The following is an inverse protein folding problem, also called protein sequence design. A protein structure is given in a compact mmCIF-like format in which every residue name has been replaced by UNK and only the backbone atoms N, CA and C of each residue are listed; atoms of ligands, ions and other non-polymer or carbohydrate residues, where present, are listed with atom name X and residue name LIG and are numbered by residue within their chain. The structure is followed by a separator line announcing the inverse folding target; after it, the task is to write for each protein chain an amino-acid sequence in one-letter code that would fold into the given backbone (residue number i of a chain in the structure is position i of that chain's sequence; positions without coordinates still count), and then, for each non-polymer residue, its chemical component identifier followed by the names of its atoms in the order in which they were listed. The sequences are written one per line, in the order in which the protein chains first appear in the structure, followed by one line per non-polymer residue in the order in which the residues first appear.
data_IF_075328503584
#
_entry.id   IF_075328503584
#
_cell.length_a   1.000
_cell.length_b   1.000
_cell.length_c   1.000
_cell.angle_alpha   90.00
_cell.angle_beta   90.00
_cell.angle_gamma   90.00
#
_symmetry.space_group_name_H-M   'P 1'
#
loop_
_entity.id
_entity.type
_entity.pdbx_description
1 polymer ?
#
# COMPACT_ATOMS: atom_id res chain seq x y z
N UNK A 1 5.81 9.21 -0.17
CA UNK A 1 5.68 7.04 0.09
C UNK A 1 5.64 7.24 1.09
N UNK A 2 6.65 8.07 1.94
CA UNK A 2 5.96 7.87 3.45
C UNK A 2 4.89 7.96 4.00
N UNK A 3 3.97 8.75 3.74
CA UNK A 3 3.05 9.18 3.76
C UNK A 3 1.72 8.21 3.71
N UNK A 4 1.80 7.81 2.20
CA UNK A 4 0.85 6.31 2.35
C UNK A 4 1.11 5.00 3.69
N UNK A 5 2.25 5.13 3.73
CA UNK A 5 2.46 4.12 4.85
C UNK A 5 1.88 4.48 6.01
N UNK A 6 2.12 5.15 6.38
CA UNK A 6 1.40 6.14 7.71
C UNK A 6 -0.45 6.17 7.71
N UNK A 7 -0.68 6.75 6.84
CA UNK A 7 -1.91 6.48 6.35
C UNK A 7 -2.61 4.95 6.12
N UNK A 8 -1.68 3.89 5.75
CA UNK A 8 -2.13 2.67 6.39
C UNK A 8 -1.97 1.91 7.45
N UNK A 9 -1.03 2.79 8.27
CA UNK A 9 -0.69 2.38 9.86
C UNK A 9 -2.05 2.69 10.52
N UNK A 10 -2.25 4.23 10.01
CA UNK A 10 -3.59 4.76 10.84
C UNK A 10 -5.11 3.80 10.43
N UNK A 11 -5.02 3.31 9.74
CA UNK A 11 -5.88 2.44 9.14
C UNK A 11 -6.08 1.33 9.83
N UNK A 12 -5.05 0.58 10.53
CA UNK A 12 -4.38 -0.78 11.14
C UNK A 12 -5.41 -0.30 12.60
N UNK A 13 -4.42 0.83 13.13
CA UNK A 13 -4.98 1.35 14.24
C UNK A 13 -6.77 1.40 14.53
N UNK A 14 -7.33 2.00 13.41
CA UNK A 14 -8.73 2.64 13.97
C UNK A 14 -9.56 1.25 13.58
N UNK A 15 -8.79 0.32 12.66
CA UNK A 15 -9.74 -0.97 12.41
C UNK A 15 -10.05 -2.46 13.31
N UNK A 16 -8.68 -2.43 13.86
CA UNK A 16 -8.34 -3.33 14.93
C UNK A 16 -7.87 -4.25 14.58
N UNK A 17 -6.86 -4.04 12.85
CA UNK A 17 -6.49 -5.30 12.30
C UNK A 17 -4.90 -4.98 12.78
N UNK A 18 -4.19 -5.81 12.69
CA UNK A 18 -2.56 -6.23 12.29
C UNK A 18 -2.06 -6.10 10.84
N UNK A 19 -1.46 -5.41 10.25
CA UNK A 19 -0.50 -5.24 9.31
C UNK A 19 0.71 -6.56 9.30
N UNK A 20 0.90 -7.28 8.60
CA UNK A 20 1.74 -8.62 8.66
C UNK A 20 2.93 -7.42 7.80
N UNK A 21 2.36 -6.92 6.30
CA UNK A 21 4.02 -6.44 4.94
C UNK A 21 3.01 -5.78 4.26
N UNK A 22 3.73 -4.69 4.21
CA UNK A 22 3.25 -3.48 2.79
C UNK A 22 4.66 -4.24 1.52
N UNK A 23 4.25 -4.02 0.47
CA UNK A 23 5.09 -4.73 -0.56
C UNK A 23 3.99 -3.38 -2.28
N UNK A 24 5.79 -3.00 -2.46
CA UNK A 24 6.03 -1.76 -3.24
C UNK A 24 5.92 -2.06 -4.77
N UNK A 25 4.86 -2.16 -5.41
CA UNK A 25 5.29 -2.39 -7.03
C UNK A 25 5.14 -1.27 -7.49
N UNK A 26 6.35 -1.81 -8.62
CA UNK A 26 7.25 -0.43 -9.03
C UNK A 26 6.40 -0.57 -10.79
N UNK A 27 5.60 0.01 -11.44
CA UNK A 27 4.72 0.11 -12.22
C UNK A 27 5.63 1.02 -12.95
N UNK A 28 5.92 0.65 -14.02
CA UNK A 28 7.23 1.41 -15.18
C UNK A 28 5.54 2.24 -15.72
N UNK A 29 5.34 3.35 -15.81
CA UNK A 29 4.77 4.14 -16.86
C UNK A 29 5.29 4.06 -18.84
N UNK A 30 4.75 3.54 -19.06
CA UNK A 30 4.65 3.22 -20.67
C UNK A 30 4.15 4.16 -21.21
N UNK A 31 5.03 4.89 -21.20
CA UNK A 31 4.03 6.70 -21.85
C UNK A 31 4.45 5.62 -23.55
N UNK A 32 3.47 5.30 -24.35
CA UNK A 32 3.11 4.53 -25.31
C UNK A 32 2.83 5.69 -26.35
N UNK A 33 4.00 6.62 -27.02
CA UNK A 33 3.37 7.95 -28.27
C UNK A 33 3.20 7.23 -29.86
N UNK A 34 1.90 8.10 -29.53
CA UNK A 34 1.62 7.75 -30.88
C UNK A 34 2.05 8.18 -31.98
N UNK A 35 2.63 7.45 -33.15
CA UNK A 35 3.31 8.03 -34.00
C UNK A 35 2.42 6.87 -35.42
N UNK A 36 1.40 7.53 -35.80
CA UNK A 36 0.43 7.27 -36.74
C UNK A 36 1.79 7.48 -38.19
N UNK A 37 2.04 6.53 -39.05
CA UNK A 37 2.29 6.03 -40.18
C UNK A 37 1.70 5.34 -41.56
N UNK A 38 0.85 5.42 -42.16
CA UNK A 38 0.27 4.49 -43.17
C UNK A 38 1.20 3.49 -43.80
N UNK A 39 0.15 2.10 -43.67
CA UNK A 39 0.86 1.36 -45.12
C UNK A 39 -0.02 -0.35 -45.12
N UNK A 40 -0.95 -0.63 -45.74
CA UNK A 40 -1.68 -1.11 -46.21
C UNK A 40 -2.13 -2.62 -46.18
N UNK A 41 -3.24 -3.66 -46.34
CA UNK A 41 -3.39 -4.57 -46.99
C UNK A 41 -3.27 -5.96 -46.98
N UNK A 42 -3.79 -6.97 -45.76
CA UNK A 42 -4.76 -8.07 -46.94
C UNK A 42 -5.21 -9.16 -45.58
N UNK A 43 -6.92 -9.55 -45.48
CA UNK A 43 -7.20 -10.18 -45.35
C UNK A 43 -7.16 -11.68 -44.90
N UNK A 44 -7.65 -12.02 -43.71
CA UNK A 44 -8.55 -12.88 -43.51
C UNK A 44 -9.56 -13.04 -42.13
N UNK A 45 -10.61 -13.26 -42.05
CA UNK A 45 -11.71 -13.63 -41.10
C UNK A 45 -11.85 -14.74 -40.79
N UNK A 46 -12.18 -15.04 -39.09
CA UNK A 46 -13.16 -16.33 -38.87
C UNK A 46 -13.45 -15.73 -37.00
N UNK A 47 -14.67 -15.57 -36.48
CA UNK A 47 -15.12 -14.69 -35.35
C UNK A 47 -15.18 -15.70 -34.42
N UNK A 48 -14.93 -15.15 -33.36
CA UNK A 48 -15.33 -15.11 -31.94
C UNK A 48 -14.93 -14.60 -31.04
N UNK A 49 -16.53 -13.51 -30.68
CA UNK A 49 -15.48 -12.33 -29.95
C UNK A 49 -15.90 -12.91 -28.20
N UNK A 50 -14.54 -12.04 -27.90
CA UNK A 50 -14.55 -11.73 -26.36
C UNK A 50 -14.12 -10.24 -26.49
N UNK A 51 -14.78 -9.44 -26.01
CA UNK A 51 -14.60 -7.62 -25.36
C UNK A 51 -13.17 -7.40 -25.70
N UNK A 52 -12.91 -6.33 -26.34
CA UNK A 52 -11.69 -5.29 -26.37
C UNK A 52 -11.46 -5.12 -24.67
N UNK A 53 -10.48 -5.36 -24.32
CA UNK A 53 -10.22 -4.80 -23.61
C UNK A 53 -9.90 -3.09 -23.45
N UNK A 54 -10.69 -2.63 -22.78
CA UNK A 54 -10.52 -1.27 -22.88
C UNK A 54 -9.19 -0.52 -22.26
N UNK A 55 -8.25 -0.16 -23.01
CA UNK A 55 -7.21 0.27 -22.80
C UNK A 55 -7.87 1.72 -22.41
N UNK A 56 -7.89 1.71 -20.58
CA UNK A 56 -8.14 3.15 -20.09
C UNK A 56 -7.10 4.03 -20.12
N UNK A 57 -7.49 4.87 -21.40
CA UNK A 57 -6.35 6.18 -21.31
C UNK A 57 -5.94 6.50 -19.96
N UNK A 58 -5.18 6.68 -19.33
CA UNK A 58 -4.96 7.39 -17.94
C UNK A 58 -4.43 8.69 -18.68
N UNK A 59 -5.86 9.82 -17.35
CA UNK A 59 -5.14 11.06 -18.19
C UNK A 59 -3.79 11.53 -17.69
N UNK A 60 -3.30 12.14 -18.69
CA UNK A 60 -1.88 13.11 -18.59
C UNK A 60 -1.30 13.64 -17.14
N UNK A 61 -0.44 12.94 -16.90
CA UNK A 61 -0.21 13.48 -15.32
C UNK A 61 -0.78 12.84 -14.29
N UNK A 62 -1.42 11.83 -14.12
CA UNK A 62 -1.52 11.09 -12.96
C UNK A 62 -0.76 9.82 -13.05
N UNK A 63 -0.10 9.74 -11.90
CA UNK A 63 0.52 8.37 -11.86
C UNK A 63 0.22 7.44 -11.08
N UNK A 64 0.06 6.11 -11.22
CA UNK A 64 -0.42 4.97 -10.29
C UNK A 64 0.60 4.38 -9.53
N UNK A 65 0.91 3.96 -8.75
CA UNK A 65 1.42 2.65 -7.85
C UNK A 65 0.49 1.53 -7.13
N UNK A 66 1.25 0.66 -7.48
CA UNK A 66 0.76 -0.69 -7.17
C UNK A 66 1.30 -1.41 -5.89
N UNK A 67 0.52 -1.84 -4.65
CA UNK A 67 1.35 -2.14 -3.61
C UNK A 67 -0.09 -3.26 -3.31
N UNK A 68 0.94 -4.34 -2.26
CA UNK A 68 0.27 -5.51 -1.85
C UNK A 68 0.34 -5.21 -0.40
N UNK A 69 -0.67 -5.25 0.38
CA UNK A 69 -0.82 -5.38 1.74
C UNK A 69 -1.41 -6.67 2.54
N UNK A 70 -0.64 -7.18 3.22
CA UNK A 70 -1.14 -8.37 3.99
C UNK A 70 -1.35 -8.01 5.45
N UNK A 71 -2.50 -8.23 6.02
CA UNK A 71 -3.45 -8.04 6.95
C UNK A 71 -3.44 -9.37 7.93
N UNK A 72 -3.90 -9.67 8.90
CA UNK A 72 -4.88 -10.05 9.97
C UNK A 72 -5.60 -9.29 10.76
N UNK A 73 -6.66 -9.86 10.36
CA UNK A 73 -8.02 -9.94 11.38
C UNK A 73 -8.68 -10.50 12.34
N UNK A 74 -8.83 -10.26 13.33
CA UNK A 74 -9.31 -11.40 14.78
C UNK A 74 -11.10 -11.58 13.96
N UNK A 75 -11.96 -11.20 13.33
CA UNK A 75 -12.91 -11.54 12.62
C UNK A 75 -13.43 -10.62 11.48
N UNK A 76 -14.88 -11.18 10.95
CA UNK A 76 -14.77 -10.40 9.64
C UNK A 76 -15.35 -8.47 9.28
N UNK A 77 -15.63 -8.13 10.30
CA UNK A 77 -15.81 -7.05 11.29
C UNK A 77 -14.61 -5.91 10.93
N UNK A 78 -13.36 -6.56 11.43
CA UNK A 78 -12.54 -5.57 11.55
C UNK A 78 -11.74 -5.92 10.19
N UNK A 79 -11.70 -7.07 9.30
CA UNK A 79 -11.76 -6.92 8.10
C UNK A 79 -12.14 -6.00 7.20
N UNK A 80 -13.28 -5.96 7.12
CA UNK A 80 -14.67 -5.29 6.61
C UNK A 80 -14.10 -3.25 6.98
N UNK A 81 -13.95 -3.15 8.16
CA UNK A 81 -13.94 -1.83 8.95
C UNK A 81 -12.21 -1.44 7.92
N UNK A 82 -10.90 -2.42 7.70
CA UNK A 82 -9.86 -1.86 7.41
C UNK A 82 -10.12 -2.05 6.32
N UNK A 83 -10.79 -2.54 5.44
CA UNK A 83 -10.95 -2.18 3.79
C UNK A 83 -11.67 -0.29 3.73
N UNK A 84 -12.89 -0.49 4.62
CA UNK A 84 -13.02 0.88 4.57
C UNK A 84 -12.82 2.11 5.14
N UNK A 85 -11.99 1.92 6.28
CA UNK A 85 -10.82 3.15 6.32
C UNK A 85 -10.19 3.43 5.14
N UNK A 86 -9.48 2.44 4.83
CA UNK A 86 -8.40 2.79 3.55
C UNK A 86 -8.91 3.25 2.03
N UNK A 87 -10.47 2.75 2.13
CA UNK A 87 -10.91 3.15 0.86
C UNK A 87 -11.69 4.78 1.58
N UNK A 88 -11.88 5.31 2.67
CA UNK A 88 -12.06 6.56 3.52
C UNK A 88 -11.31 7.90 3.49
N UNK A 89 -9.98 7.34 3.28
CA UNK A 89 -8.61 8.18 2.73
C UNK A 89 -8.70 9.18 1.84
N UNK A 90 -8.56 10.36 2.20
CA UNK A 90 -7.96 11.39 1.35
C UNK A 90 -7.67 11.55 0.03
N UNK A 91 -6.80 10.15 -0.50
CA UNK A 91 -6.18 9.36 -1.52
C UNK A 91 -7.57 8.77 -1.98
N UNK A 92 -7.34 8.99 -3.40
CA UNK A 92 -7.70 8.31 -4.41
C UNK A 92 -7.41 6.67 -4.60
N UNK A 93 -7.50 5.89 -4.04
CA UNK A 93 -7.70 3.97 -3.39
C UNK A 93 -8.23 3.68 -4.12
N UNK A 94 -7.65 2.51 -4.75
CA UNK A 94 -8.36 1.43 -5.53
C UNK A 94 -8.56 0.12 -4.71
N UNK A 95 -8.92 -0.89 -4.66
CA UNK A 95 -9.12 -2.27 -4.64
C UNK A 95 -8.68 -3.29 -5.75
N UNK A 96 -7.95 -3.33 -6.01
CA UNK A 96 -8.05 -4.27 -7.22
C UNK A 96 -8.30 -5.39 -6.99
N UNK A 97 -7.67 -6.37 -5.82
CA UNK A 97 -7.82 -7.61 -5.43
C UNK A 97 -7.85 -7.96 -4.47
N UNK A 98 -8.69 -9.07 -3.71
CA UNK A 98 -8.42 -9.32 -1.96
C UNK A 98 -8.56 -10.71 -1.91
N UNK A 99 -7.25 -11.28 -1.89
CA UNK A 99 -7.45 -12.86 -1.38
C UNK A 99 -7.62 -12.99 0.20
N UNK A 100 -8.43 -14.15 0.65
CA UNK A 100 -8.29 -14.41 2.21
C UNK A 100 -8.87 -15.59 2.39
N UNK A 101 -7.40 -15.86 3.57
CA UNK A 101 -7.98 -17.35 4.06
C UNK A 101 -8.67 -17.41 5.83
N UNK A 102 -9.82 -17.96 6.34
CA UNK A 102 -10.22 -18.26 7.20
C UNK A 102 -9.32 -18.74 8.31
N UNK A 103 -9.63 -18.57 9.58
CA UNK A 103 -9.29 -19.85 10.79
C UNK A 103 -10.03 -21.29 10.01
N UNK A 104 -8.54 -21.94 11.17
CA UNK A 104 -9.51 -23.37 10.50
C UNK A 104 -11.03 -23.69 11.74
N UNK A 105 -11.32 -24.53 11.33
CA UNK A 105 -12.35 -25.42 11.91
C UNK A 105 -11.97 -25.69 13.93
N UNK A 106 -13.04 -25.06 14.68
CA UNK A 106 -12.70 -25.25 16.04
C UNK A 106 -13.03 -27.15 16.50
N UNK A 107 -12.37 -27.79 16.41
CA UNK A 107 -12.69 -29.43 16.24
C UNK A 107 -11.87 -29.75 17.86
N UNK A 108 -11.97 -28.70 18.75
CA UNK A 108 -12.05 -28.99 19.94
C UNK A 108 -12.28 -27.92 21.19
N UNK A 109 -12.31 -28.38 22.39
CA UNK A 109 -12.96 -26.99 23.69
C UNK A 109 -11.54 -25.80 24.02
N UNK A 110 -10.78 -26.68 24.06
CA UNK A 110 -9.65 -25.59 24.11
C UNK A 110 -8.58 -25.33 22.48
N UNK A 111 -9.31 -24.98 21.78
CA UNK A 111 -8.80 -24.59 20.57
C UNK A 111 -9.41 -22.96 19.92
N UNK A 112 -8.34 -21.99 20.31
CA UNK A 112 -9.06 -20.66 20.27
C UNK A 112 -8.87 -20.68 18.47
N UNK A 113 -10.24 -19.59 18.61
CA UNK A 113 -10.82 -19.20 17.26
C UNK A 113 -9.06 -18.08 16.38
N UNK A 114 -8.81 -19.03 15.55
CA UNK A 114 -7.59 -18.25 14.56
C UNK A 114 -8.22 -16.72 14.21
N UNK A 115 -6.84 -16.16 13.31
CA UNK A 115 -7.53 -15.02 12.72
C UNK A 115 -7.43 -14.94 11.35
N UNK A 116 -8.39 -14.35 10.58
CA UNK A 116 -8.53 -13.73 9.21
C UNK A 116 -7.27 -13.75 8.30
N UNK A 117 -6.39 -13.87 7.55
CA UNK A 117 -5.24 -13.67 6.80
C UNK A 117 -6.01 -12.94 5.29
N UNK A 118 -5.59 -11.83 5.12
CA UNK A 118 -5.66 -11.40 3.88
C UNK A 118 -5.01 -10.48 2.89
N UNK A 119 -4.94 -10.64 1.90
CA UNK A 119 -3.80 -9.57 0.73
C UNK A 119 -5.05 -9.20 0.02
N UNK A 120 -4.47 -7.67 0.30
CA UNK A 120 -4.91 -6.32 -0.85
C UNK A 120 -4.09 -6.33 -1.65
N UNK A 121 -4.25 -5.85 -2.92
CA UNK A 121 -3.92 -5.53 -4.03
C UNK A 121 -4.45 -4.01 -4.32
N UNK A 122 -3.46 -3.13 -3.97
CA UNK A 122 -4.38 -1.58 -4.00
C UNK A 122 -3.29 -0.86 -5.44
N UNK A 123 -4.49 -0.37 -6.20
CA UNK A 123 -3.90 0.95 -7.11
C UNK A 123 -3.76 2.10 -6.14
N UNK A 124 -2.98 3.29 -5.99
CA UNK A 124 -2.83 4.38 -5.88
C UNK A 124 -2.19 5.52 -6.83
N UNK A 125 -3.52 6.73 -7.03
CA UNK A 125 -3.49 7.36 -7.64
C UNK A 125 -2.85 9.05 -7.40
N UNK A 126 -2.32 9.65 -7.72
CA UNK A 126 -1.17 11.02 -7.10
C UNK A 126 -1.18 11.64 -8.95
N UNK A 127 -1.08 12.93 -8.41
CA UNK A 127 -1.17 13.95 -9.78
C UNK A 127 0.40 14.06 -9.35
N UNK A 128 1.49 14.22 -10.26
CA UNK A 128 2.92 14.56 -10.08
C UNK A 128 3.03 15.92 -10.88
N UNK A 129 1.90 16.36 -11.54
CA UNK A 129 2.10 17.97 -11.92
C UNK A 129 2.24 19.16 -11.04
N UNK A 130 1.21 18.75 -9.87
CA UNK A 130 1.07 19.87 -8.67
C UNK A 130 1.92 20.26 -8.03
N UNK A 131 2.92 20.96 -8.59
CA UNK A 131 4.11 21.69 -7.72
C UNK A 131 3.48 22.46 -6.26
N UNK A 132 2.50 23.23 -6.63
CA UNK A 132 1.84 24.33 -5.52
C UNK A 132 1.48 23.42 -4.44
N UNK A 133 0.99 21.60 -4.38
CA UNK A 133 0.25 20.67 -3.33
C UNK A 133 1.28 20.34 -2.40
N UNK A 134 2.78 20.54 -2.93
CA UNK A 134 3.59 19.92 -2.34
C UNK A 134 3.88 21.04 -0.58
N UNK A 135 3.33 21.91 -0.39
CA UNK A 135 3.00 22.84 0.44
C UNK A 135 1.89 22.33 1.56
N UNK A 136 0.78 21.84 1.01
CA UNK A 136 -0.24 21.06 1.34
C UNK A 136 0.06 19.83 2.50
N UNK A 137 1.13 19.08 1.47
CA UNK A 137 2.13 17.73 2.71
C UNK A 137 2.06 18.28 4.09
N UNK A 138 1.30 17.04 5.23
CA UNK A 138 1.60 16.89 6.42
C UNK A 138 3.06 17.34 6.51
N UNK A 139 3.59 18.11 7.62
CA UNK A 139 4.85 18.39 7.99
C UNK A 139 5.14 16.94 9.05
N UNK A 140 6.36 16.36 8.25
CA UNK A 140 6.53 15.44 8.97
C UNK A 140 7.65 16.27 10.03
N UNK A 141 7.27 15.80 11.46
CA UNK A 141 7.92 16.43 12.88
C UNK A 141 9.31 15.00 13.31
N UNK A 142 10.42 15.22 12.32
CA UNK A 142 11.02 14.26 12.89
C UNK A 142 11.97 14.59 14.00
N UNK A 143 11.93 14.25 15.38
CA UNK A 143 12.42 14.82 16.30
C UNK A 143 14.32 14.89 15.73
N UNK A 144 14.80 16.01 16.28
CA UNK A 144 16.29 16.40 16.30
C UNK A 144 16.93 14.68 17.00
N UNK A 145 17.88 14.26 16.16
CA UNK A 145 18.72 13.07 16.21
C UNK A 145 19.15 13.11 17.67
N UNK A 146 19.22 11.99 18.69
CA UNK A 146 19.42 12.58 20.31
C UNK A 146 20.45 11.88 20.34
N UNK A 147 21.41 12.11 19.04
CA UNK A 147 22.86 11.99 18.99
C UNK A 147 23.68 11.51 20.41
N UNK A 148 23.08 10.02 20.81
CA UNK A 148 23.32 9.05 21.51
C UNK A 148 24.20 7.94 20.95
N UNK A 149 25.81 8.32 21.47
CA UNK A 149 27.01 7.84 21.03
C UNK A 149 26.91 5.95 21.46
N UNK A 150 26.04 5.87 22.21
CA UNK A 150 25.59 4.26 22.49
C UNK A 150 23.88 3.91 22.87
N UNK A 151 23.64 3.21 21.81
CA UNK A 151 21.94 3.06 21.38
C UNK A 151 21.62 2.12 22.41
N UNK A 152 22.81 1.71 23.40
CA UNK A 152 21.74 0.86 24.60
C UNK A 152 21.52 1.98 26.29
N UNK A 153 20.87 1.53 27.14
CA UNK A 153 20.40 1.97 28.38
C UNK A 153 21.53 1.86 28.96
N UNK A 154 23.10 2.65 29.16
CA UNK A 154 23.84 2.62 30.29
C UNK A 154 23.15 3.62 31.48
N UNK A 155 23.02 2.97 32.79
CA UNK A 155 22.18 3.11 34.09
C UNK A 155 23.63 3.19 34.42
N UNK A 156 23.98 4.56 34.70
CA UNK A 156 25.59 4.74 36.07
C UNK A 156 26.40 5.11 34.91
N UNK A 157 26.84 6.49 35.07
CA UNK A 157 28.25 6.99 34.97
C UNK A 157 29.41 6.17 35.54
N UNK A 158 30.12 5.26 34.85
CA UNK A 158 31.34 4.88 35.20
C UNK A 158 32.05 5.77 35.40
N UNK A 159 32.46 7.38 35.92
CA UNK A 159 33.41 8.27 36.47
C UNK A 159 34.97 7.07 36.21
N UNK A 160 35.51 6.82 35.38
CA UNK A 160 36.76 6.16 35.01
C UNK A 160 37.88 7.33 35.20
N UNK A 161 37.81 8.16 35.61
CA UNK A 161 38.96 9.00 35.86
C UNK A 161 40.67 8.86 35.24
N UNK A 162 40.75 9.35 34.39
CA UNK A 162 42.18 9.44 33.72
C UNK A 162 43.19 8.67 34.89
N UNK A 163 43.92 7.81 34.14
CA UNK A 163 45.48 7.77 34.55
C UNK A 163 46.33 7.06 33.05
N UNK A 164 47.54 7.69 32.51
CA UNK A 164 48.49 7.52 31.55
C UNK A 164 47.94 6.08 31.26
#
# INVERSE_FOLDING_TARGET
MDQLVLDIEEAEIISGSEIDSIEFGTEESTTQDSKEDVGNENRQKAEGERQAGETVKKPNGVETNSKTVKVAASNYFELKSFIETLEGLQRIITVDSIDFNGPEEITSWNQDAGNINFTLTLSVFFMSSLNDLKEGLPSLEIPEPSNKKNPFYTFGSVLQNGQE
#
